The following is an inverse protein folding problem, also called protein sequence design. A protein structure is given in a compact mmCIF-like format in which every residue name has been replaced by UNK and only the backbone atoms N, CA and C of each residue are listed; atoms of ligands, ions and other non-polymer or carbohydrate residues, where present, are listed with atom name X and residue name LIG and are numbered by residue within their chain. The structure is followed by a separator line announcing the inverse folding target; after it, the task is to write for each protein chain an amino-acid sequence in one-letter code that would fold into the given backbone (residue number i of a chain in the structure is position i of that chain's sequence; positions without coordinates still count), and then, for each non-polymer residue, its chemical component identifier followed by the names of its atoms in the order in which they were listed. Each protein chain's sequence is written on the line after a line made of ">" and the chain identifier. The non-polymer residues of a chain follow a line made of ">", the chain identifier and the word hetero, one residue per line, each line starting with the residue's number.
data_IF_870622078874
#
_entry.id   IF_870622078874
#
_cell.length_a   1.000
_cell.length_b   1.000
_cell.length_c   1.000
_cell.angle_alpha   90.00
_cell.angle_beta   90.00
_cell.angle_gamma   90.00
#
_symmetry.space_group_name_H-M   'P 1'
#
loop_
_entity.id
_entity.type
_entity.pdbx_description
1 polymer ?
#
# COMPACT_ATOMS: atom_id res chain seq x y z
N UNK A 1 -48.47 -13.26 0.57
CA UNK A 1 -47.69 -13.38 1.18
C UNK A 1 -46.58 -14.22 0.46
N UNK A 2 -45.25 -13.30 0.34
CA UNK A 2 -43.25 -13.76 0.11
C UNK A 2 -43.83 -13.64 -1.35
N UNK A 3 -42.65 -13.12 -2.24
CA UNK A 3 -41.32 -13.14 -2.47
C UNK A 3 -40.63 -12.03 -3.26
N UNK A 4 -39.54 -11.53 -3.17
CA UNK A 4 -38.74 -10.63 -3.76
C UNK A 4 -38.82 -9.05 -3.23
N UNK A 5 -38.12 -9.00 -2.07
CA UNK A 5 -37.87 -7.78 -1.47
C UNK A 5 -36.07 -7.93 -1.38
N UNK A 6 -35.55 -6.81 -2.29
CA UNK A 6 -34.44 -6.37 -2.39
C UNK A 6 -33.03 -7.15 -2.12
N UNK A 7 -32.41 -7.77 -3.29
CA UNK A 7 -30.85 -7.87 -3.51
C UNK A 7 -30.32 -6.81 -3.67
N UNK A 8 -30.83 -5.28 -3.74
CA UNK A 8 -30.27 -4.19 -3.39
C UNK A 8 -28.49 -4.81 -3.11
N UNK A 9 -27.45 -4.89 -3.75
CA UNK A 9 -25.88 -4.95 -3.22
C UNK A 9 -25.79 -3.61 -2.30
N UNK A 10 -25.54 -3.85 -1.01
CA UNK A 10 -25.36 -2.25 -0.36
C UNK A 10 -24.07 -1.83 -0.45
N UNK A 11 -24.06 -0.75 -1.69
CA UNK A 11 -23.08 -0.15 -1.88
C UNK A 11 -22.61 1.03 -0.96
N UNK A 12 -23.60 1.30 0.23
CA UNK A 12 -22.96 1.87 1.57
C UNK A 12 -21.92 0.83 2.49
N UNK A 13 -21.90 -0.21 2.02
CA UNK A 13 -20.91 -1.39 3.12
C UNK A 13 -19.71 -1.71 2.56
N UNK A 14 -19.53 -1.18 1.28
CA UNK A 14 -18.43 -1.28 -0.16
C UNK A 14 -17.75 -0.17 0.42
N UNK A 15 -18.68 1.62 0.55
CA UNK A 15 -17.74 2.67 1.19
C UNK A 15 -17.39 2.71 2.46
N UNK A 16 -17.17 1.63 3.25
CA UNK A 16 -16.82 1.25 4.49
C UNK A 16 -15.49 0.10 4.75
N UNK A 17 -15.63 -1.01 3.78
CA UNK A 17 -14.82 -1.87 4.52
C UNK A 17 -13.42 -1.76 3.82
N UNK A 18 -12.79 -3.01 4.46
CA UNK A 18 -11.35 -3.11 3.92
C UNK A 18 -11.01 -2.46 2.85
N UNK A 19 -11.66 -2.58 1.93
CA UNK A 19 -11.40 -2.34 0.29
C UNK A 19 -11.31 -0.32 0.38
N UNK A 20 -12.35 0.45 0.94
CA UNK A 20 -12.27 1.65 1.40
C UNK A 20 -10.18 2.24 1.52
N UNK A 21 -9.93 1.15 2.87
CA UNK A 21 -8.88 1.72 3.49
C UNK A 21 -7.73 1.27 2.49
N UNK A 22 -7.75 0.08 1.47
CA UNK A 22 -6.77 -0.29 0.63
C UNK A 22 -6.80 0.76 -0.53
N UNK A 23 -7.77 1.57 -0.90
CA UNK A 23 -7.92 2.71 -2.15
C UNK A 23 -7.14 4.18 -1.17
N UNK A 24 -7.27 4.59 -0.09
CA UNK A 24 -7.03 5.34 0.56
C UNK A 24 -5.55 5.34 0.63
N UNK A 25 -5.19 3.98 0.89
CA UNK A 25 -3.25 3.52 0.74
C UNK A 25 -2.89 3.75 -0.43
N UNK A 26 -3.48 3.11 -1.35
CA UNK A 26 -2.98 3.15 -2.77
C UNK A 26 -3.27 5.26 -3.33
N UNK A 27 -4.01 5.79 -3.15
CA UNK A 27 -3.88 7.14 -3.29
C UNK A 27 -3.31 7.99 -2.29
N UNK A 28 -2.87 7.56 -1.34
CA UNK A 28 -1.59 8.01 -0.55
C UNK A 28 -0.41 7.81 -0.96
N UNK A 29 -0.07 6.65 -1.56
CA UNK A 29 1.42 6.18 -2.41
C UNK A 29 1.27 6.86 -3.79
N UNK A 30 0.42 7.45 -4.22
CA UNK A 30 0.68 8.26 -5.59
C UNK A 30 0.48 9.81 -5.19
N UNK A 31 -0.05 10.21 -4.41
CA UNK A 31 -0.09 11.61 -3.67
C UNK A 31 1.49 11.74 -3.19
N UNK A 32 2.35 11.14 -2.26
CA UNK A 32 3.49 11.09 -2.02
C UNK A 32 5.02 11.17 -3.12
N UNK A 33 4.50 10.06 -4.14
CA UNK A 33 5.17 9.57 -5.32
C UNK A 33 5.24 11.27 -6.30
N UNK A 34 4.42 11.72 -6.59
CA UNK A 34 3.96 13.18 -6.37
C UNK A 34 4.38 14.40 -5.77
N UNK A 35 4.51 14.06 -4.84
CA UNK A 35 4.94 15.45 -3.90
C UNK A 35 6.80 15.42 -4.05
N UNK A 36 6.81 16.94 -4.47
CA UNK A 36 8.47 17.29 -4.68
C UNK A 36 8.85 17.58 -3.37
N UNK A 37 8.24 17.59 -2.52
CA UNK A 37 8.88 17.56 -1.39
C UNK A 37 8.98 16.33 -0.57
N UNK A 38 8.81 15.19 -0.93
CA UNK A 38 9.11 14.29 -0.59
C UNK A 38 10.57 13.49 -0.77
N UNK A 39 10.72 12.82 0.03
CA UNK A 39 12.54 12.06 -0.34
C UNK A 39 12.11 11.35 -1.54
N UNK A 40 13.27 11.34 -2.01
CA UNK A 40 13.71 10.16 -3.14
C UNK A 40 13.24 9.03 -2.55
N UNK A 41 13.74 8.06 -1.55
CA UNK A 41 13.89 7.57 -1.35
C UNK A 41 12.18 6.54 -0.88
N UNK A 42 11.83 8.14 -0.54
CA UNK A 42 10.26 7.65 0.13
C UNK A 42 9.37 7.58 -1.55
N UNK A 43 9.58 8.26 -2.28
CA UNK A 43 8.97 7.79 -3.59
C UNK A 43 9.08 6.48 -4.58
N UNK A 44 10.92 5.92 -4.23
CA UNK A 44 10.99 4.61 -4.86
C UNK A 44 10.16 3.58 -4.04
N UNK A 45 10.33 3.72 -2.94
CA UNK A 45 9.24 2.81 -1.63
C UNK A 45 8.17 3.20 -2.27
N UNK A 46 7.18 3.67 -2.55
CA UNK A 46 6.02 4.01 -2.56
C UNK A 46 5.85 3.23 -4.12
N UNK A 47 6.73 3.39 -5.03
CA UNK A 47 6.69 2.74 -6.92
C UNK A 47 6.83 1.48 -6.42
N UNK A 48 7.38 0.85 -5.83
CA UNK A 48 7.74 -0.46 -5.17
C UNK A 48 6.00 -0.78 -4.51
N UNK A 49 5.87 -0.14 -3.58
CA UNK A 49 4.65 -0.96 -2.76
C UNK A 49 3.16 -0.89 -4.08
N UNK A 50 3.21 0.28 -5.11
CA UNK A 50 1.96 0.23 -6.18
C UNK A 50 2.54 -1.19 -7.40
N UNK A 51 3.68 -1.60 -7.22
CA UNK A 51 4.06 -2.82 -8.06
C UNK A 51 3.63 -4.20 -7.55
N UNK A 52 3.82 -3.75 -5.83
CA UNK A 52 3.88 -5.19 -5.38
C UNK A 52 2.44 -5.78 -5.06
N UNK A 53 1.51 -4.24 -5.03
CA UNK A 53 0.15 -4.53 -5.24
C UNK A 53 -0.27 -5.49 -6.30
N UNK A 54 0.48 -4.68 -7.33
CA UNK A 54 -0.48 -5.37 -8.46
C UNK A 54 -0.10 -6.53 -9.02
N UNK A 55 1.29 -7.22 -8.71
CA UNK A 55 1.86 -8.31 -8.79
C UNK A 55 2.80 -8.55 -7.75
N UNK A 56 2.30 -9.31 -6.67
CA UNK A 56 2.61 -9.66 -5.74
C UNK A 56 4.15 -10.46 -5.64
N UNK A 57 3.79 -11.21 -6.99
CA UNK A 57 4.35 -12.52 -6.90
C UNK A 57 5.87 -12.34 -7.86
N UNK A 58 6.18 -11.24 -8.65
CA UNK A 58 6.84 -11.60 -9.90
C UNK A 58 8.52 -10.54 -9.22
N UNK A 59 8.59 -10.23 -8.49
CA UNK A 59 9.58 -10.34 -7.65
C UNK A 59 10.46 -11.03 -6.87
N UNK A 60 9.86 -12.14 -6.46
CA UNK A 60 9.99 -13.31 -6.25
C UNK A 60 10.59 -14.45 -7.24
N UNK A 61 10.24 -14.70 -8.36
CA UNK A 61 10.44 -16.18 -9.18
C UNK A 61 11.78 -16.14 -9.65
N UNK A 62 12.42 -17.28 -9.22
CA UNK A 62 13.05 -17.65 -10.11
C UNK A 62 15.09 -17.48 -9.51
N UNK A 63 15.07 -16.69 -8.47
CA UNK A 63 16.17 -16.56 -7.80
C UNK A 63 15.97 -16.93 -6.62
N UNK A 64 16.28 -18.31 -6.38
CA UNK A 64 18.31 -18.84 -5.88
C UNK A 64 18.28 -19.91 -5.05
N UNK A 65 19.41 -20.88 -5.63
CA UNK A 65 20.16 -21.24 -4.44
C UNK A 65 21.03 -20.78 -4.47
N UNK A 66 21.42 -20.44 -2.97
CA UNK A 66 22.69 -20.57 -2.10
C UNK A 66 23.14 -18.77 -1.54
N UNK A 67 22.70 -17.98 -2.24
CA UNK A 67 23.43 -16.73 -1.76
C UNK A 67 22.88 -15.50 -1.32
N UNK A 68 21.39 -15.36 -0.50
CA UNK A 68 21.03 -14.25 -0.63
C UNK A 68 20.41 -13.97 0.65
N UNK A 69 21.45 -14.38 1.94
CA UNK A 69 21.25 -14.24 3.39
C UNK A 69 21.11 -12.58 3.73
N UNK A 70 22.49 -11.76 3.41
CA UNK A 70 22.83 -10.94 3.00
C UNK A 70 21.71 -9.72 2.56
N UNK A 71 21.40 -10.13 1.24
CA UNK A 71 20.64 -8.96 0.49
C UNK A 71 19.67 -8.95 0.78
N UNK A 72 18.45 -10.04 1.04
CA UNK A 72 17.32 -9.82 1.49
C UNK A 72 17.22 -9.19 3.03
N UNK A 73 18.03 -9.60 4.18
CA UNK A 73 18.35 -8.77 5.28
C UNK A 73 17.88 -7.17 4.79
N UNK A 74 18.60 -6.47 4.39
CA UNK A 74 18.46 -5.38 3.48
C UNK A 74 17.46 -4.67 2.73
N UNK A 75 16.39 -5.93 2.44
CA UNK A 75 15.19 -5.57 1.44
C UNK A 75 14.15 -5.53 2.50
N UNK A 76 14.35 -6.56 3.70
CA UNK A 76 13.55 -6.53 4.60
C UNK A 76 13.50 -5.43 5.45
N UNK A 77 14.59 -4.88 5.51
CA UNK A 77 15.14 -3.85 6.66
C UNK A 77 14.39 -2.60 5.43
N UNK A 78 14.21 -2.15 4.38
CA UNK A 78 13.95 -1.58 3.19
C UNK A 78 12.32 -1.42 3.91
N UNK A 79 11.25 -2.69 3.30
CA UNK A 79 10.39 -2.86 3.53
C UNK A 79 9.94 -2.28 5.01
N UNK A 80 10.62 -2.77 6.17
CA UNK A 80 9.73 -2.50 7.31
C UNK A 80 10.35 -0.97 7.58
N UNK A 81 10.85 -0.35 7.10
CA UNK A 81 11.24 1.55 7.41
C UNK A 81 10.64 1.72 6.54
N UNK A 82 9.85 1.35 5.14
CA UNK A 82 8.67 1.90 4.16
C UNK A 82 7.38 2.26 5.25
N UNK A 83 7.35 1.14 6.44
CA UNK A 83 6.25 0.71 6.86
C UNK A 83 6.19 1.68 7.93
N UNK A 84 7.23 2.46 8.83
CA UNK A 84 7.31 3.41 9.45
C UNK A 84 7.09 4.88 8.52
N UNK A 85 7.98 5.00 7.53
CA UNK A 85 7.80 5.93 7.05
C UNK A 85 6.20 6.00 6.82
N UNK A 86 5.52 5.95 6.05
CA UNK A 86 4.27 5.54 5.50
C UNK A 86 3.18 5.87 6.35
N UNK A 87 3.27 5.14 7.94
CA UNK A 87 2.40 5.06 9.26
C UNK A 87 2.81 6.81 9.37
N UNK A 88 3.91 7.03 9.37
CA UNK A 88 4.45 8.72 9.60
C UNK A 88 3.95 9.53 8.38
N UNK A 89 3.89 9.31 7.32
CA UNK A 89 3.06 10.20 6.60
C UNK A 89 1.91 10.58 6.86
N UNK A 90 1.22 9.23 6.50
CA UNK A 90 -0.25 9.26 7.20
C UNK A 90 -0.88 9.70 8.18
N UNK A 91 0.49 9.90 9.39
CA UNK A 91 -0.34 10.41 10.71
C UNK A 91 -0.21 11.85 10.54
N UNK A 92 1.02 12.29 9.59
CA UNK A 92 1.21 13.76 9.10
C UNK A 92 0.01 14.48 8.84
N UNK A 93 -0.09 13.94 7.69
CA UNK A 93 -1.42 14.31 6.57
C UNK A 93 -2.60 14.50 7.50
N UNK A 94 -3.13 13.69 8.23
CA UNK A 94 -4.11 13.63 9.07
C UNK A 94 -4.71 14.42 10.08
N UNK A 95 -3.25 14.66 10.83
CA UNK A 95 -2.78 15.98 11.59
C UNK A 95 -2.78 17.42 11.03
N UNK A 96 -2.82 17.66 9.64
CA UNK A 96 -2.91 19.20 8.83
C UNK A 96 -4.24 18.80 8.65
N UNK A 97 -5.25 18.10 8.73
CA UNK A 97 -6.60 18.09 8.30
C UNK A 97 -7.29 18.28 9.43
N UNK A 98 -6.97 18.48 10.76
CA UNK A 98 -7.83 18.89 11.81
C UNK A 98 -7.30 20.54 12.45
#
# INVERSE_FOLDING_TARGET
>A
MILFKHDRVDLEKVKKGPVKEIWDRVIALYDLIKDSNASKVAKVLAITALIYLLSPVDLVPDFIPGGFIDDVGVILSVIASIGVEIEKYLKKKNNSLK
#
